data_IF_591083313802
#
_entry.id   IF_591083313802
#
_cell.length_a   1.000
_cell.length_b   1.000
_cell.length_c   1.000
_cell.angle_alpha   90.00
_cell.angle_beta   90.00
_cell.angle_gamma   90.00
#
_symmetry.space_group_name_H-M   'P 1'
#
loop_
_entity.id
_entity.type
_entity.pdbx_description
1 polymer ?
#
# COMPACT_ATOMS: atom_id res chain seq x y z
N UNK A 1 30.98 -1.74 51.87
CA UNK A 1 30.15 -3.28 51.92
C UNK A 1 29.47 -3.15 51.34
N UNK A 2 29.90 -4.29 50.34
CA UNK A 2 30.43 -5.38 49.62
C UNK A 2 29.48 -6.52 50.36
N UNK A 3 28.62 -6.95 49.54
CA UNK A 3 28.32 -8.16 49.25
C UNK A 3 28.28 -8.96 48.70
N UNK A 4 29.45 -9.78 48.74
CA UNK A 4 30.42 -11.05 48.27
C UNK A 4 29.28 -12.26 48.21
N UNK A 5 28.68 -13.05 47.59
CA UNK A 5 28.37 -14.50 48.17
C UNK A 5 28.42 -15.07 46.24
N UNK A 6 28.44 -15.26 45.61
CA UNK A 6 29.04 -16.78 45.37
C UNK A 6 27.74 -17.70 45.70
N UNK A 7 26.94 -18.16 44.90
CA UNK A 7 26.49 -19.47 44.45
C UNK A 7 27.13 -19.76 43.15
N UNK A 8 28.18 -20.48 42.80
CA UNK A 8 28.34 -21.57 42.17
C UNK A 8 27.71 -22.61 42.16
N UNK A 9 27.01 -23.22 41.33
CA UNK A 9 26.68 -24.85 41.35
C UNK A 9 26.42 -25.13 40.12
N UNK A 10 26.89 -25.89 39.18
CA UNK A 10 27.06 -27.35 38.53
C UNK A 10 26.60 -27.28 37.88
N UNK A 11 27.22 -27.45 36.18
CA UNK A 11 27.12 -28.04 34.90
C UNK A 11 27.12 -29.27 35.08
N UNK A 12 25.96 -30.21 34.76
CA UNK A 12 24.81 -30.79 34.48
C UNK A 12 25.29 -30.64 32.91
N UNK A 13 25.94 -31.22 32.13
CA UNK A 13 25.38 -31.89 30.66
C UNK A 13 25.02 -32.85 30.20
N UNK A 14 23.60 -32.90 29.82
CA UNK A 14 22.59 -33.92 29.42
C UNK A 14 23.09 -33.89 28.46
N UNK A 15 23.72 -34.66 27.80
CA UNK A 15 24.13 -35.12 26.31
C UNK A 15 22.42 -35.77 25.65
N UNK A 16 21.83 -34.53 24.89
CA UNK A 16 19.94 -34.86 24.37
C UNK A 16 20.71 -35.25 22.92
N UNK A 17 20.80 -36.99 23.19
CA UNK A 17 20.63 -37.14 21.23
C UNK A 17 19.41 -36.82 20.86
N UNK A 18 18.75 -35.78 20.60
CA UNK A 18 17.73 -35.25 19.90
C UNK A 18 18.55 -35.41 17.82
N UNK A 19 18.63 -36.08 17.85
CA UNK A 19 18.54 -36.39 16.30
C UNK A 19 17.11 -36.25 16.02
N UNK A 20 16.90 -35.27 14.91
CA UNK A 20 15.55 -34.86 14.21
C UNK A 20 15.27 -36.07 13.13
N UNK A 21 14.88 -37.53 13.29
CA UNK A 21 14.05 -38.13 12.62
C UNK A 21 12.95 -37.32 11.89
N UNK A 22 12.80 -36.95 10.57
CA UNK A 22 11.83 -36.74 9.60
C UNK A 22 11.12 -37.71 9.56
N UNK A 23 9.83 -37.55 9.92
CA UNK A 23 8.85 -38.79 9.49
C UNK A 23 8.68 -39.18 8.13
N UNK A 24 8.69 -40.28 7.73
CA UNK A 24 9.13 -40.75 6.53
C UNK A 24 7.63 -41.12 6.07
N UNK A 25 7.19 -39.83 5.75
CA UNK A 25 5.96 -40.37 4.73
C UNK A 25 6.06 -38.76 4.17
N UNK A 26 6.85 -38.50 3.19
CA UNK A 26 6.73 -37.46 2.80
C UNK A 26 7.10 -37.75 1.07
N UNK A 27 7.05 -38.97 0.69
CA UNK A 27 7.10 -39.44 -1.02
C UNK A 27 6.23 -40.15 -1.46
N UNK A 28 4.99 -40.02 -1.56
CA UNK A 28 4.16 -39.92 -2.55
C UNK A 28 3.42 -38.54 -2.67
N UNK A 29 3.67 -37.80 -4.14
CA UNK A 29 2.80 -38.34 -5.26
C UNK A 29 1.78 -39.40 -5.57
N UNK A 30 0.90 -38.40 -5.20
CA UNK A 30 -0.22 -38.94 -5.71
C UNK A 30 -0.94 -38.03 -6.58
N UNK A 31 -0.48 -37.97 -7.71
CA UNK A 31 -1.37 -36.84 -8.81
C UNK A 31 -2.85 -36.77 -8.35
N UNK A 32 -2.98 -35.78 -7.73
CA UNK A 32 -4.67 -35.14 -7.71
C UNK A 32 -4.79 -34.05 -8.73
N UNK A 33 -5.27 -34.13 -9.85
CA UNK A 33 -5.69 -33.39 -11.18
C UNK A 33 -6.95 -32.19 -9.65
N UNK A 34 -6.21 -31.34 -9.21
CA UNK A 34 -7.24 -29.97 -8.75
C UNK A 34 -6.62 -29.24 -9.37
N UNK A 35 -8.23 -29.19 -10.36
CA UNK A 35 -8.81 -27.53 -11.03
C UNK A 35 -8.65 -26.50 -9.55
N UNK A 36 -7.31 -26.35 -9.28
CA UNK A 36 -7.45 -24.43 -9.16
C UNK A 36 -7.35 -23.60 -9.86
N UNK A 37 -8.22 -22.67 -9.97
CA UNK A 37 -8.57 -21.67 -10.63
C UNK A 37 -7.12 -20.98 -10.04
N UNK A 38 -6.25 -21.02 -10.88
CA UNK A 38 -5.01 -20.09 -10.61
C UNK A 38 -6.04 -18.68 -10.32
N UNK A 39 -4.79 -17.93 -10.71
CA UNK A 39 -4.96 -16.05 -10.36
C UNK A 39 -5.74 -16.23 -11.79
N UNK A 40 -6.46 -15.18 -12.58
CA UNK A 40 -6.79 -14.62 -13.54
C UNK A 40 -5.55 -13.77 -13.46
N UNK A 41 -4.49 -13.84 -14.79
CA UNK A 41 -3.98 -13.38 -15.80
C UNK A 41 -4.85 -12.61 -16.29
N UNK A 42 -5.26 -11.29 -16.28
CA UNK A 42 -5.90 -10.61 -16.91
C UNK A 42 -4.61 -10.88 -18.72
N UNK A 43 -5.90 -11.56 -19.91
CA UNK A 43 -4.85 -11.77 -21.26
C UNK A 43 -4.25 -10.36 -21.75
N UNK A 44 -3.05 -9.82 -21.10
CA UNK A 44 -2.36 -9.21 -21.74
C UNK A 44 -3.03 -9.43 -23.51
N UNK A 45 -3.85 -8.38 -24.40
CA UNK A 45 -4.41 -8.51 -25.29
C UNK A 45 -2.94 -8.66 -26.56
N UNK A 46 -2.34 -9.36 -26.50
CA UNK A 46 -1.16 -9.53 -27.69
C UNK A 46 -1.96 -9.15 -28.80
N UNK A 47 -0.97 -8.31 -29.35
CA UNK A 47 -1.48 -8.00 -31.08
C UNK A 47 -1.26 -9.21 -31.97
N UNK A 48 -2.82 -9.78 -32.59
CA UNK A 48 -3.04 -10.45 -33.38
C UNK A 48 -1.89 -10.36 -34.91
N UNK A 49 -0.82 -11.10 -34.82
CA UNK A 49 -0.32 -10.69 -35.67
C UNK A 49 -0.38 -11.96 -36.71
N UNK A 50 -0.82 -11.51 -38.03
CA UNK A 50 -1.19 -12.47 -39.41
C UNK A 50 0.40 -13.46 -39.60
N UNK A 51 0.19 -14.23 -39.06
CA UNK A 51 1.41 -15.35 -39.23
C UNK A 51 1.63 -16.18 -37.97
N UNK A 52 2.78 -16.93 -38.20
CA UNK A 52 3.43 -18.16 -37.30
C UNK A 52 3.62 -17.17 -35.79
N UNK A 53 3.36 -17.30 -34.64
CA UNK A 53 3.85 -17.03 -33.94
C UNK A 53 5.41 -16.30 -33.65
N UNK A 54 6.24 -15.02 -33.47
CA UNK A 54 7.58 -15.13 -33.27
C UNK A 54 7.93 -16.04 -32.83
N UNK A 55 9.25 -16.66 -32.82
CA UNK A 55 10.19 -17.33 -32.42
C UNK A 55 10.41 -16.48 -30.66
N UNK A 56 10.38 -17.66 -29.52
CA UNK A 56 10.73 -16.93 -28.56
C UNK A 56 12.04 -16.19 -28.07
N UNK A 57 12.96 -16.27 -29.22
CA UNK A 57 14.40 -15.22 -29.15
C UNK A 57 13.87 -13.96 -29.77
N UNK A 58 12.53 -13.78 -30.28
CA UNK A 58 12.75 -12.73 -31.12
C UNK A 58 11.41 -11.43 -29.97
N UNK A 59 11.18 -12.62 -29.35
CA UNK A 59 10.43 -11.28 -28.47
C UNK A 59 11.13 -10.55 -27.53
N UNK A 60 11.22 -9.32 -28.04
CA UNK A 60 12.39 -8.68 -26.67
C UNK A 60 11.67 -9.12 -25.60
N UNK A 61 12.79 -9.61 -24.64
CA UNK A 61 12.86 -9.95 -23.52
C UNK A 61 12.23 -8.55 -22.53
N UNK A 62 11.13 -8.81 -22.27
CA UNK A 62 10.59 -7.71 -21.68
C UNK A 62 11.39 -7.89 -20.20
N UNK A 63 12.14 -7.04 -20.23
CA UNK A 63 13.37 -6.78 -18.99
C UNK A 63 12.40 -6.92 -17.99
N UNK A 64 12.16 -8.28 -17.00
CA UNK A 64 11.62 -8.60 -15.63
C UNK A 64 11.72 -6.91 -15.05
N UNK A 65 10.13 -6.12 -15.10
CA UNK A 65 10.73 -4.94 -13.76
C UNK A 65 11.06 -5.16 -12.99
N UNK A 66 12.11 -4.79 -12.77
CA UNK A 66 12.53 -5.00 -11.21
C UNK A 66 12.03 -4.47 -10.18
N UNK A 67 10.83 -3.75 -10.50
CA UNK A 67 9.23 -3.15 -9.87
C UNK A 67 8.74 -4.43 -8.66
N UNK A 68 9.01 -5.23 -8.86
CA UNK A 68 8.96 -6.36 -7.95
C UNK A 68 9.80 -6.68 -6.69
N UNK A 69 11.01 -6.55 -6.97
CA UNK A 69 11.58 -6.62 -6.38
C UNK A 69 11.83 -5.79 -4.60
N UNK A 70 12.17 -6.15 -3.64
CA UNK A 70 11.83 -5.96 -2.12
C UNK A 70 12.94 -4.85 -2.00
N UNK A 71 14.15 -4.59 -2.86
CA UNK A 71 14.98 -2.87 -2.76
C UNK A 71 14.03 -1.96 -3.91
N UNK A 72 13.51 -2.24 -4.83
CA UNK A 72 12.63 -1.68 -5.61
C UNK A 72 11.19 -1.14 -4.59
N UNK A 73 10.51 -1.60 -4.23
CA UNK A 73 9.88 -1.59 -3.40
C UNK A 73 9.99 -0.29 -2.12
N UNK A 74 11.17 -0.65 -1.76
CA UNK A 74 11.70 -0.11 -0.21
C UNK A 74 11.99 1.44 -1.34
N UNK A 75 13.07 1.69 -2.31
CA UNK A 75 13.27 3.23 -2.96
C UNK A 75 12.08 3.47 -3.58
N UNK A 76 10.76 3.29 -4.01
CA UNK A 76 9.85 3.86 -4.94
C UNK A 76 8.60 4.33 -3.38
N UNK A 77 8.89 3.61 -2.41
CA UNK A 77 8.52 4.41 -0.61
C UNK A 77 9.03 5.13 0.09
N UNK A 78 10.76 4.89 -0.15
CA UNK A 78 11.56 6.18 0.35
C UNK A 78 10.65 7.37 1.00
N UNK A 79 10.83 8.29 -0.64
CA UNK A 79 10.12 9.66 0.36
C UNK A 79 8.60 9.99 0.71
N UNK A 80 7.84 9.07 0.67
CA UNK A 80 7.04 9.27 1.40
C UNK A 80 7.20 8.43 2.90
N UNK A 81 7.62 7.81 2.86
CA UNK A 81 8.30 6.95 4.09
C UNK A 81 8.73 7.82 5.37
N UNK A 82 9.78 8.86 4.87
CA UNK A 82 10.43 9.35 5.60
C UNK A 82 9.97 10.53 6.21
N UNK A 83 8.81 10.77 5.67
CA UNK A 83 7.65 11.66 6.15
C UNK A 83 6.26 11.22 7.03
N UNK A 84 6.82 9.23 7.26
CA UNK A 84 5.60 8.36 7.87
C UNK A 84 6.09 8.07 8.87
N UNK A 85 7.21 8.33 9.55
CA UNK A 85 8.09 7.47 10.66
C UNK A 85 9.28 6.93 10.13
N UNK A 86 9.51 7.00 8.43
CA UNK A 86 10.41 6.22 8.64
C UNK A 86 10.27 4.68 8.10
N UNK A 87 9.30 3.99 7.85
CA UNK A 87 8.89 2.87 8.26
C UNK A 87 10.02 2.22 6.79
N UNK A 88 10.70 2.51 5.83
CA UNK A 88 10.99 1.94 5.14
C UNK A 88 12.89 1.40 5.85
N UNK A 89 13.38 2.29 6.48
CA UNK A 89 14.66 1.66 7.60
C UNK A 89 13.62 0.74 8.45
N UNK A 90 13.38 -0.79 8.02
CA UNK A 90 12.86 -1.67 9.00
C UNK A 90 14.20 -2.22 9.61
N UNK A 91 14.27 -2.24 11.15
CA UNK A 91 14.70 -3.01 11.83
C UNK A 91 15.28 -4.33 11.05
N UNK A 92 16.36 -4.64 11.40
CA UNK A 92 16.73 -6.35 10.79
C UNK A 92 15.85 -7.36 11.11
N UNK A 93 15.15 -7.11 12.07
CA UNK A 93 14.31 -8.34 12.48
C UNK A 93 13.48 -7.69 13.18
N UNK A 94 11.82 -7.95 12.42
CA UNK A 94 10.37 -7.16 12.81
C UNK A 94 10.36 -7.27 14.23
N UNK A 95 9.11 -6.74 14.77
CA UNK A 95 8.65 -7.07 16.20
C UNK A 95 8.06 -8.26 16.30
N UNK A 96 7.83 -8.68 17.64
CA UNK A 96 7.21 -10.21 17.72
C UNK A 96 5.65 -9.84 17.04
N UNK A 97 4.82 -8.84 17.63
CA UNK A 97 3.31 -9.07 16.52
C UNK A 97 3.62 -8.75 15.42
N UNK A 98 4.51 -8.14 14.78
CA UNK A 98 4.26 -7.84 13.51
C UNK A 98 4.72 -9.57 12.74
N UNK A 99 5.09 -10.46 13.72
CA UNK A 99 5.70 -12.14 13.27
C UNK A 99 4.36 -12.47 13.08
N UNK A 100 3.91 -12.31 14.48
CA UNK A 100 2.68 -13.42 14.70
C UNK A 100 1.48 -12.82 13.74
N UNK A 101 1.65 -11.47 13.38
CA UNK A 101 0.71 -10.74 12.34
C UNK A 101 0.68 -11.55 11.02
N UNK A 102 1.73 -11.82 10.17
CA UNK A 102 2.36 -12.74 9.02
C UNK A 102 2.03 -13.54 9.30
N UNK A 103 2.13 -14.68 10.38
CA UNK A 103 1.65 -15.91 10.43
C UNK A 103 0.24 -16.45 9.98
N UNK A 104 -0.35 -15.25 10.97
CA UNK A 104 -2.12 -15.20 10.88
C UNK A 104 -2.38 -14.97 9.38
N UNK A 105 -1.83 -14.06 9.10
CA UNK A 105 -2.42 -13.43 7.54
C UNK A 105 -1.78 -14.97 6.47
N UNK A 106 -0.66 -15.21 6.14
CA UNK A 106 -0.22 -16.36 5.73
C UNK A 106 -1.30 -18.02 5.78
N UNK A 107 -1.62 -17.88 7.28
CA UNK A 107 -2.48 -18.93 7.21
C UNK A 107 -4.31 -19.04 7.08
N UNK A 108 -4.44 -17.67 6.79
CA UNK A 108 -5.35 -17.42 6.57
C UNK A 108 -6.17 -17.61 4.96
N UNK A 109 -6.99 -18.48 4.73
CA UNK A 109 -7.59 -18.79 3.00
C UNK A 109 -8.60 -18.10 2.97
N UNK A 110 -9.70 -17.75 4.14
CA UNK A 110 -10.82 -17.35 4.13
C UNK A 110 -11.04 -16.12 4.53
N UNK A 111 -11.70 -15.40 3.42
CA UNK A 111 -11.93 -13.61 3.38
C UNK A 111 -13.12 -13.29 4.96
N UNK A 112 -14.03 -14.43 4.53
CA UNK A 112 -15.22 -13.78 5.77
C UNK A 112 -14.49 -14.57 7.22
N UNK A 113 -13.89 -15.35 7.80
CA UNK A 113 -13.03 -15.69 8.68
C UNK A 113 -12.40 -15.11 9.14
N UNK A 114 -11.10 -14.47 7.75
CA UNK A 114 -10.21 -13.49 8.35
C UNK A 114 -11.22 -12.04 8.66
N UNK A 115 -11.97 -11.27 7.78
CA UNK A 115 -12.68 -10.14 8.18
C UNK A 115 -13.25 -10.30 9.61
N UNK A 116 -14.36 -11.22 10.19
CA UNK A 116 -15.00 -11.21 11.18
C UNK A 116 -14.38 -11.42 12.66
N UNK A 117 -13.11 -12.85 12.37
CA UNK A 117 -12.97 -13.51 13.64
C UNK A 117 -11.75 -12.87 13.67
N UNK A 118 -10.86 -12.23 13.21
CA UNK A 118 -9.81 -11.65 13.27
C UNK A 118 -9.17 -10.28 13.08
N UNK A 119 -9.27 -9.72 12.31
CA UNK A 119 -9.30 -8.12 11.59
C UNK A 119 -9.97 -7.20 13.34
N UNK A 120 -10.69 -7.70 13.68
CA UNK A 120 -11.35 -6.55 14.66
C UNK A 120 -10.89 -6.82 15.78
N UNK A 121 -9.90 -7.64 16.37
CA UNK A 121 -8.79 -7.91 17.44
C UNK A 121 -7.35 -7.12 16.72
N UNK A 122 -7.52 -6.80 15.53
CA UNK A 122 -6.18 -6.10 15.30
C UNK A 122 -6.41 -4.41 15.58
N UNK A 123 -5.75 -4.22 16.73
CA UNK A 123 -5.53 -2.41 16.78
C UNK A 123 -5.57 -1.57 15.24
N UNK A 124 -6.10 -0.53 15.32
CA UNK A 124 -5.55 0.26 13.81
C UNK A 124 -4.16 0.43 13.17
N UNK A 125 -3.17 0.97 14.48
CA UNK A 125 -1.67 1.01 14.03
C UNK A 125 -0.83 -0.05 14.14
N UNK A 126 -1.39 -1.37 14.45
CA UNK A 126 -1.01 -2.99 14.00
C UNK A 126 -1.17 -3.09 12.76
N UNK A 127 -2.67 -2.77 12.18
CA UNK A 127 -3.21 -3.17 10.65
C UNK A 127 -2.12 -2.31 9.64
N UNK A 128 -1.62 -1.07 10.14
CA UNK A 128 -0.92 0.13 9.45
C UNK A 128 0.61 -0.39 9.05
N UNK A 129 1.23 -1.22 10.46
CA UNK A 129 2.08 -1.74 10.70
C UNK A 129 2.25 -2.70 9.67
N UNK A 130 1.45 -3.51 9.75
CA UNK A 130 1.56 -5.09 8.87
C UNK A 130 1.07 -4.56 7.46
N UNK A 131 0.28 -3.89 7.18
CA UNK A 131 0.20 -2.89 5.70
C UNK A 131 1.90 -2.80 5.40
N UNK A 132 2.03 -1.67 5.70
CA UNK A 132 2.97 -1.44 5.40
C UNK A 132 4.56 -2.20 5.31
N UNK A 133 5.15 -2.99 6.00
CA UNK A 133 5.72 -4.19 6.03
C UNK A 133 5.64 -4.98 4.95
N UNK A 134 3.83 -5.28 4.45
CA UNK A 134 3.70 -6.43 3.28
C UNK A 134 4.13 -5.47 2.21
N UNK A 135 3.80 -4.36 2.09
CA UNK A 135 3.72 -3.76 0.90
C UNK A 135 5.34 -4.32 0.35
N UNK A 136 6.35 -3.93 1.28
CA UNK A 136 7.71 -3.16 1.03
C UNK A 136 8.36 -5.16 0.66
N UNK A 137 7.75 -5.89 1.63
CA UNK A 137 7.96 -7.69 1.52
C UNK A 137 8.42 -8.70 0.91
N UNK A 138 6.06 -8.08 1.05
CA UNK A 138 5.36 -9.69 -0.06
C UNK A 138 3.77 -8.95 0.03
N UNK A 139 3.20 -7.92 -0.86
CA UNK A 139 2.21 -6.62 -0.84
C UNK A 139 1.23 -7.80 -1.34
N UNK A 140 0.21 -7.49 -0.05
CA UNK A 140 -0.96 -8.11 -0.01
C UNK A 140 -1.90 -8.61 -0.82
N UNK A 141 -2.90 -9.86 -1.75
CA UNK A 141 -3.82 -9.92 -2.30
C UNK A 141 -4.85 -8.83 -1.56
N UNK A 142 -5.72 -8.32 -3.22
CA UNK A 142 -6.64 -7.32 -2.56
C UNK A 142 -7.82 -7.28 -1.66
N UNK A 143 -7.86 -8.79 -0.98
CA UNK A 143 -8.90 -9.41 0.14
C UNK A 143 -8.50 -9.34 1.46
N UNK A 144 -7.14 -9.15 1.51
CA UNK A 144 -6.44 -9.40 2.63
C UNK A 144 -6.19 -7.70 3.01
N UNK A 145 -5.54 -7.08 2.03
CA UNK A 145 -5.73 -5.84 2.47
C UNK A 145 -7.05 -5.01 2.31
N UNK A 146 -7.95 -5.15 1.33
CA UNK A 146 -9.30 -4.31 1.78
C UNK A 146 -10.25 -4.93 3.51
N UNK A 147 -9.57 -6.41 3.80
CA UNK A 147 -9.99 -6.62 4.81
C UNK A 147 -8.96 -5.60 5.87
N UNK A 148 -8.12 -5.78 6.42
CA UNK A 148 -7.02 -4.61 7.20
C UNK A 148 -7.66 -3.32 6.81
N UNK A 149 -8.02 -3.02 5.59
CA UNK A 149 -8.10 -1.15 5.68
C UNK A 149 -10.14 -1.06 6.10
N UNK A 150 -11.02 -2.21 7.10
CA UNK A 150 -11.62 -1.20 7.13
C UNK A 150 -13.00 -0.53 6.47
N UNK A 151 -12.78 0.72 7.21
CA UNK A 151 -13.58 2.05 6.27
C UNK A 151 -12.76 3.02 4.97
N UNK A 152 -11.93 1.68 4.97
CA UNK A 152 -10.86 2.16 3.24
C UNK A 152 -9.86 3.21 3.90
N UNK A 153 -9.48 3.16 5.48
CA UNK A 153 -7.90 3.01 5.61
C UNK A 153 -7.70 2.45 6.89
N UNK A 154 -6.33 2.38 7.38
CA UNK A 154 -5.73 2.12 8.54
C UNK A 154 -4.57 3.06 9.43
N UNK A 155 -5.28 3.37 10.88
CA UNK A 155 -4.89 4.71 11.03
C UNK A 155 -4.11 6.02 10.58
N UNK A 156 -5.32 6.59 9.72
CA UNK A 156 -5.55 7.92 8.52
C UNK A 156 -4.60 7.56 7.02
N UNK A 157 -4.26 6.01 7.26
CA UNK A 157 -3.18 5.45 5.94
C UNK A 157 -3.94 4.78 4.82
N UNK A 158 -3.73 4.81 3.78
CA UNK A 158 -4.15 4.13 2.68
C UNK A 158 -3.01 3.60 1.62
N UNK A 159 -2.48 2.24 1.73
CA UNK A 159 -1.54 1.67 1.19
C UNK A 159 -1.91 0.76 0.01
N UNK A 160 -1.76 1.08 -1.20
CA UNK A 160 -2.01 0.14 -2.32
C UNK A 160 -0.64 -0.40 -3.08
N UNK A 161 -0.37 -1.43 -2.89
CA UNK A 161 0.99 -1.27 -3.59
C UNK A 161 0.51 -2.97 -4.88
N UNK A 162 0.79 -3.24 -6.27
CA UNK A 162 1.33 -4.10 -7.16
C UNK A 162 0.29 -3.76 -8.41
N UNK A 163 0.33 -4.42 -9.09
CA UNK A 163 0.14 -4.58 -10.52
C UNK A 163 -1.19 -5.16 -10.57
N UNK A 164 -1.50 -6.37 -9.29
CA UNK A 164 -2.72 -6.66 -9.68
C UNK A 164 -3.39 -5.99 -8.18
N UNK A 165 -3.06 -5.12 -7.37
CA UNK A 165 -3.89 -4.36 -6.64
C UNK A 165 -4.63 -3.18 -7.38
N UNK A 166 -5.96 -3.13 -7.42
CA UNK A 166 -6.37 -2.22 -7.64
C UNK A 166 -7.68 -0.85 -6.32
N UNK A 167 -7.26 0.12 -6.58
CA UNK A 167 -8.23 0.73 -5.64
C UNK A 167 -10.14 0.70 -6.20
N UNK A 168 -10.52 0.61 -5.28
CA UNK A 168 -12.30 -0.17 -5.40
C UNK A 168 -12.40 1.42 -5.52
N UNK A 169 -13.44 0.95 -7.02
CA UNK A 169 -14.64 2.41 -7.53
C UNK A 169 -15.02 2.67 -6.10
N UNK A 170 -15.31 3.88 -6.12
CA UNK A 170 -16.16 4.45 -4.81
C UNK A 170 -15.30 4.55 -3.21
N UNK A 171 -14.25 3.93 -3.47
CA UNK A 171 -13.77 3.93 -1.94
C UNK A 171 -13.51 5.22 -0.87
N UNK A 172 -13.74 6.27 -1.80
CA UNK A 172 -13.90 7.28 -0.54
C UNK A 172 -15.12 8.23 -0.66
N UNK A 173 -16.08 7.87 -1.45
CA UNK A 173 -17.70 8.27 -1.18
C UNK A 173 -18.31 7.27 -0.23
N UNK A 174 -18.38 7.81 1.49
CA UNK A 174 -18.96 7.93 2.13
C UNK A 174 -20.78 7.21 1.57
N UNK A 175 -20.76 6.12 1.25
CA UNK A 175 -22.19 5.56 1.57
C UNK A 175 -22.76 6.13 2.91
N UNK A 176 -23.63 7.47 2.86
CA UNK A 176 -23.86 7.69 3.78
C UNK A 176 -25.21 6.01 4.24
N UNK A 177 -24.98 5.79 4.91
CA UNK A 177 -25.86 4.62 5.45
C UNK A 177 -27.29 5.24 5.44
N UNK A 178 -27.61 4.51 4.01
CA UNK A 178 -29.45 3.99 3.57
C UNK A 178 -29.05 2.59 3.85
N UNK A 179 -29.63 2.80 5.47
CA UNK A 179 -29.97 1.75 6.15
C UNK A 179 -30.81 1.09 4.96
N UNK A 180 -30.59 -0.58 4.83
CA UNK A 180 -31.03 -1.47 3.89
C UNK A 180 -32.17 -2.05 4.88
N UNK A 181 -32.93 -1.51 5.94
CA UNK A 181 -33.71 -1.96 6.60
C UNK A 181 -34.96 -1.34 6.42
N UNK A 182 -35.95 -0.99 5.25
CA UNK A 182 -36.73 -0.39 5.34
C UNK A 182 -37.66 -1.56 4.80
N UNK A 183 -38.17 -2.28 6.44
CA UNK A 183 -39.50 -3.17 6.32
C UNK A 183 -39.53 -3.64 7.81
N UNK A 184 -39.18 -2.64 8.44
CA UNK A 184 -39.67 -2.78 10.13
C UNK A 184 -40.23 -1.43 10.44
N UNK A 185 -41.50 -1.14 11.18
CA UNK A 185 -41.82 0.01 11.03
C UNK A 185 -41.30 0.37 12.56
N UNK A 186 -41.34 2.25 12.94
CA UNK A 186 -40.43 2.85 13.88
C UNK A 186 -41.08 2.95 15.21
N UNK A 187 -40.53 1.17 15.54
CA UNK A 187 -40.24 1.78 17.35
C UNK A 187 -39.12 2.63 17.64
N UNK A 188 -39.36 4.06 17.94
CA UNK A 188 -38.10 4.67 18.14
C UNK A 188 -37.39 4.23 20.10
N UNK A 189 -37.11 2.99 19.68
CA UNK A 189 -35.89 2.52 20.40
C UNK A 189 -34.88 3.70 20.31
N UNK A 190 -34.65 4.69 21.76
CA UNK A 190 -33.51 5.68 21.24
C UNK A 190 -32.42 4.10 21.77
N UNK A 191 -31.84 3.40 21.33
CA UNK A 191 -30.61 2.79 21.78
C UNK A 191 -29.40 4.09 21.83
N UNK A 192 -29.75 4.68 23.50
CA UNK A 192 -28.32 5.10 23.51
C UNK A 192 -27.60 4.49 23.47
N UNK A 193 -25.97 4.26 22.57
CA UNK A 193 -25.16 3.78 22.70
C UNK A 193 -24.51 3.33 23.88
N UNK A 194 -24.75 1.85 24.50
CA UNK A 194 -24.12 1.90 26.04
C UNK A 194 -22.74 2.20 25.67
N UNK A 195 -22.59 3.48 26.83
CA UNK A 195 -21.01 4.06 26.01
C UNK A 195 -20.09 3.16 27.64
N UNK A 196 -19.89 1.85 27.00
CA UNK A 196 -18.93 1.00 27.61
C UNK A 196 -17.37 2.09 27.61
N UNK A 197 -16.88 2.37 28.68
CA UNK A 197 -15.56 2.74 29.13
C UNK A 197 -15.02 2.29 28.63
N UNK A 198 -14.68 0.73 28.17
CA UNK A 198 -13.76 0.11 28.19
C UNK A 198 -13.83 -0.61 26.31
N UNK A 199 -14.63 0.21 25.32
CA UNK A 199 -14.81 0.36 24.26
C UNK A 199 -13.59 1.65 24.15
N UNK A 200 -12.46 1.86 23.76
CA UNK A 200 -11.55 2.48 23.19
C UNK A 200 -12.51 3.20 22.04
N UNK A 201 -13.34 4.48 21.98
CA UNK A 201 -13.81 5.09 20.69
C UNK A 201 -12.62 4.57 19.81
N UNK A 202 -12.72 3.72 18.60
CA UNK A 202 -12.12 3.88 17.39
C UNK A 202 -13.10 5.13 16.83
N UNK A 203 -12.26 6.57 16.85
CA UNK A 203 -12.81 7.58 16.50
C UNK A 203 -12.09 7.41 14.70
N UNK A 204 -12.87 7.24 13.96
CA UNK A 204 -12.48 7.29 12.59
C UNK A 204 -11.19 7.99 12.10
N UNK A 205 -10.06 7.89 12.81
CA UNK A 205 -8.79 8.51 12.06
C UNK A 205 -9.57 8.80 10.37
N UNK A 206 -9.33 10.56 9.96
CA UNK A 206 -9.57 10.85 8.68
C UNK A 206 -8.69 9.93 7.80
N UNK A 207 -8.80 10.23 6.80
CA UNK A 207 -7.28 9.89 5.78
C UNK A 207 -6.41 10.65 5.44
N UNK A 208 -5.27 10.79 5.78
CA UNK A 208 -4.35 12.00 5.74
C UNK A 208 -3.18 11.30 4.23
N UNK A 209 -2.95 10.19 4.58
CA UNK A 209 -1.91 9.56 3.84
C UNK A 209 -2.65 8.46 2.41
N UNK A 210 -2.03 9.03 1.40
CA UNK A 210 -2.63 8.14 0.07
C UNK A 210 -1.39 7.75 -0.33
N UNK A 211 -0.57 6.06 -0.48
CA UNK A 211 0.06 5.86 -0.82
C UNK A 211 0.19 4.60 -2.08
N UNK A 212 -0.13 4.94 -3.49
CA UNK A 212 -0.90 3.89 -4.80
C UNK A 212 0.50 3.60 -5.26
N UNK A 213 0.96 2.49 -5.43
CA UNK A 213 2.63 2.26 -6.01
C UNK A 213 2.30 1.00 -6.65
N UNK A 214 2.82 0.99 -8.37
CA UNK A 214 2.61 0.00 -9.43
C UNK A 214 1.17 -0.46 -9.66
N UNK A 215 0.37 0.31 -9.68
CA UNK A 215 -1.32 0.04 -9.43
C UNK A 215 -2.26 1.40 -10.48
N UNK A 216 -3.10 0.45 -10.53
CA UNK A 216 -4.45 1.84 -11.30
C UNK A 216 -5.09 2.24 -10.77
N UNK A 217 -5.24 3.60 -11.31
CA UNK A 217 -5.92 4.52 -10.75
C UNK A 217 -7.01 4.94 -11.39
N UNK A 218 -8.43 4.53 -11.10
CA UNK A 218 -9.16 5.08 -11.99
C UNK A 218 -9.46 6.32 -12.16
N UNK A 219 -10.02 6.90 -13.14
CA UNK A 219 -9.86 8.67 -12.98
C UNK A 219 -11.21 8.67 -12.04
N UNK A 220 -12.54 8.28 -11.65
CA UNK A 220 -13.25 9.07 -11.43
C UNK A 220 -13.00 8.77 -9.76
N UNK A 221 -12.02 8.11 -9.38
CA UNK A 221 -11.23 8.16 -7.77
C UNK A 221 -10.52 9.26 -7.85
N UNK A 222 -10.02 9.79 -8.44
CA UNK A 222 -9.04 11.11 -7.89
C UNK A 222 -10.03 12.29 -7.79
N UNK A 223 -11.13 12.41 -8.36
CA UNK A 223 -12.48 13.51 -8.14
C UNK A 223 -13.01 13.36 -6.73
N UNK A 224 -12.91 11.82 -5.93
CA UNK A 224 -13.14 11.99 -4.71
C UNK A 224 -11.95 11.40 -3.70
N UNK A 225 -10.98 12.25 -4.02
CA UNK A 225 -9.84 12.08 -3.09
C UNK A 225 -10.34 12.82 -1.59
N UNK A 226 -10.21 12.53 -0.56
CA UNK A 226 -10.29 13.43 0.50
C UNK A 226 -9.36 14.54 0.75
N UNK A 227 -10.28 15.59 1.16
CA UNK A 227 -9.37 17.01 1.06
C UNK A 227 -8.35 17.37 2.62
N UNK A 228 -8.64 15.96 3.41
CA UNK A 228 -7.80 15.67 4.64
C UNK A 228 -6.12 14.90 4.20
N UNK A 229 -6.31 14.99 2.45
CA UNK A 229 -4.82 13.86 2.43
C UNK A 229 -4.00 15.22 2.42
N UNK A 230 -3.14 14.93 3.14
CA UNK A 230 -1.59 15.70 3.43
C UNK A 230 -0.07 15.15 2.57
N UNK A 231 -0.46 13.81 2.77
CA UNK A 231 0.32 13.35 1.63
C UNK A 231 0.31 12.34 0.51
N UNK A 232 0.79 12.39 -0.37
CA UNK A 232 0.18 11.28 -1.29
C UNK A 232 1.56 11.09 -2.18
N UNK A 233 1.14 9.47 -2.41
CA UNK A 233 2.35 8.88 -3.18
C UNK A 233 1.82 8.24 -4.76
N UNK A 234 1.68 8.82 -5.73
CA UNK A 234 1.53 8.21 -6.82
C UNK A 234 2.73 7.55 -8.11
N UNK A 235 3.06 6.25 -7.47
CA UNK A 235 4.33 5.74 -7.84
C UNK A 235 4.65 4.61 -8.88
N UNK A 236 4.88 4.61 -9.78
CA UNK A 236 4.68 3.93 -10.68
C UNK A 236 3.58 3.54 -11.22
N UNK A 237 2.43 5.07 -11.40
CA UNK A 237 1.24 4.09 -12.22
C UNK A 237 1.56 3.71 -13.33
N UNK A 238 0.16 2.98 -14.10
CA UNK A 238 0.09 2.45 -14.92
C UNK A 238 -0.71 3.28 -16.20
N UNK A 239 -1.51 4.31 -15.83
CA UNK A 239 -2.18 5.27 -16.85
C UNK A 239 -1.84 6.26 -16.32
N UNK A 240 -1.39 7.67 -17.02
CA UNK A 240 -1.25 8.99 -16.57
C UNK A 240 -3.11 9.33 -16.22
N UNK A 241 -2.53 10.85 -15.32
CA UNK A 241 -3.63 10.72 -14.46
C UNK A 241 -3.66 12.35 -14.22
N UNK A 242 -5.09 13.10 -14.46
CA UNK A 242 -5.46 14.37 -14.15
C UNK A 242 -4.92 15.26 -13.03
N UNK A 243 -3.48 15.17 -13.03
CA UNK A 243 -2.83 15.77 -12.17
C UNK A 243 -3.20 17.48 -12.04
N UNK A 244 -3.64 18.05 -12.81
CA UNK A 244 -4.04 19.49 -12.89
C UNK A 244 -5.65 19.75 -11.87
N UNK A 245 -6.26 18.98 -11.19
CA UNK A 245 -7.24 18.64 -10.34
C UNK A 245 -6.60 18.73 -8.95
N UNK A 246 -5.61 18.15 -9.20
CA UNK A 246 -5.22 17.85 -7.27
C UNK A 246 -4.86 19.02 -6.51
N UNK A 247 -4.68 19.84 -7.04
CA UNK A 247 -4.57 21.28 -6.33
C UNK A 247 -6.47 21.91 -5.82
N UNK A 248 -7.07 21.43 -6.59
CA UNK A 248 -8.33 21.80 -6.02
C UNK A 248 -8.94 20.74 -5.40
N UNK A 249 -8.92 19.69 -5.10
CA UNK A 249 -9.17 18.40 -4.30
C UNK A 249 -8.32 18.16 -3.22
N UNK A 250 -6.85 18.11 -3.19
CA UNK A 250 -6.14 18.03 -1.81
C UNK A 250 -5.62 19.40 -1.79
N UNK A 251 -6.03 20.51 -1.27
CA UNK A 251 -4.94 21.43 -1.14
C UNK A 251 -4.06 21.42 0.18
N UNK A 252 -4.23 20.56 1.21
CA UNK A 252 -3.50 20.49 1.68
C UNK A 252 -2.37 20.09 1.66
N UNK A 253 -1.72 19.17 0.28
CA UNK A 253 -0.65 18.41 0.32
C UNK A 253 0.47 18.96 0.77
N UNK A 254 1.21 18.28 1.88
CA UNK A 254 2.42 18.35 2.32
C UNK A 254 3.55 17.39 1.38
N UNK A 255 3.24 16.69 0.93
CA UNK A 255 4.44 15.48 0.42
C UNK A 255 3.92 15.30 -0.93
N UNK A 256 3.63 15.19 -2.46
CA UNK A 256 3.68 14.66 -3.69
C UNK A 256 4.87 14.03 -4.13
N UNK A 257 4.98 12.42 -4.34
CA UNK A 257 6.00 11.57 -5.02
C UNK A 257 4.81 11.42 -6.20
N UNK A 258 5.63 11.64 -7.00
CA UNK A 258 5.50 11.10 -8.77
C UNK A 258 6.40 10.60 -9.15
N UNK A 259 6.99 9.47 -8.21
CA UNK A 259 8.33 9.27 -8.69
C UNK A 259 7.79 7.78 -9.75
N UNK A 260 9.00 7.31 -11.13
CA UNK A 260 8.91 6.53 -11.46
C UNK A 260 7.70 6.32 -12.69
N UNK A 261 7.14 7.69 -12.85
CA UNK A 261 6.09 7.79 -13.59
C UNK A 261 6.15 7.49 -15.22
N UNK A 262 6.27 6.69 -16.15
CA UNK A 262 7.00 6.31 -17.36
C UNK A 262 5.99 7.64 -18.32
N UNK A 263 4.94 7.90 -18.00
CA UNK A 263 4.08 8.98 -18.70
C UNK A 263 4.47 10.04 -18.28
N UNK A 264 5.18 10.56 -17.45
CA UNK A 264 6.10 11.89 -17.07
C UNK A 264 7.16 11.52 -17.95
N UNK A 265 8.01 10.53 -18.69
CA UNK A 265 9.61 10.14 -18.97
C UNK A 265 9.72 10.94 -20.67
N UNK A 266 8.24 11.14 -21.16
CA UNK A 266 8.46 10.98 -22.93
C UNK A 266 7.57 13.21 -22.93
N UNK A 267 8.60 13.81 -23.26
CA UNK A 267 8.26 15.44 -23.35
C UNK A 267 7.58 15.39 -24.39
N UNK A 268 7.01 14.26 -25.53
CA UNK A 268 6.79 14.94 -27.03
C UNK A 268 5.09 14.49 -26.90
N UNK A 269 4.83 13.65 -25.67
CA UNK A 269 3.31 13.80 -25.69
C UNK A 269 2.61 14.72 -24.70
N UNK A 270 0.98 15.06 -25.15
CA UNK A 270 0.54 15.68 -24.32
C UNK A 270 0.26 15.60 -23.12
N UNK A 271 0.89 14.66 -22.37
CA UNK A 271 1.10 14.13 -21.21
C UNK A 271 2.13 14.88 -20.51
N UNK A 272 2.79 15.36 -20.63
CA UNK A 272 4.00 16.86 -20.17
C UNK A 272 3.08 17.65 -19.79
N UNK A 273 2.40 18.13 -20.90
CA UNK A 273 1.39 19.37 -20.82
C UNK A 273 0.62 19.40 -19.05
N UNK A 274 0.07 18.22 -18.53
CA UNK A 274 -0.30 17.59 -17.91
C UNK A 274 0.63 18.45 -16.43
N UNK A 275 1.31 18.61 -16.07
CA UNK A 275 2.80 19.10 -15.19
C UNK A 275 2.05 20.14 -15.08
N UNK A 276 2.51 20.90 -16.83
CA UNK A 276 2.35 22.72 -16.69
C UNK A 276 1.50 23.13 -16.86
N UNK A 277 0.11 22.87 -16.42
CA UNK A 277 -1.36 23.31 -16.39
C UNK A 277 -1.70 23.12 -14.79
N UNK A 278 -0.73 22.39 -14.31
CA UNK A 278 -1.02 23.12 -12.62
C UNK A 278 -0.48 24.15 -12.31
N UNK A 279 -1.77 24.35 -11.21
CA UNK A 279 -1.29 25.75 -10.49
C UNK A 279 -0.72 25.96 -9.79
N UNK A 280 0.61 25.33 -9.30
CA UNK A 280 1.46 24.89 -8.57
C UNK A 280 1.53 25.73 -7.23
N UNK A 281 1.01 27.55 -7.38
CA UNK A 281 0.74 28.29 -6.25
C UNK A 281 -0.27 27.87 -5.69
N UNK A 282 -1.03 26.83 -5.51
CA UNK A 282 -2.31 27.07 -4.65
C UNK A 282 -2.02 25.73 -4.22
N UNK A 283 -0.84 25.25 -3.74
CA UNK A 283 -0.05 24.26 -3.09
C UNK A 283 0.87 24.94 -2.20
N UNK A 284 0.14 26.14 -1.32
CA UNK A 284 1.19 26.76 -0.14
C UNK A 284 2.08 25.48 1.00
N UNK A 285 0.98 24.01 0.92
CA UNK A 285 1.75 23.86 2.31
C UNK A 285 2.71 22.83 1.24
N UNK A 286 2.76 22.23 0.26
CA UNK A 286 3.80 21.30 -0.03
C UNK A 286 5.04 21.60 -0.26
N UNK A 287 5.83 20.81 0.72
CA UNK A 287 7.04 20.92 0.98
C UNK A 287 7.90 20.21 0.30
N UNK A 288 7.67 18.95 -0.27
CA UNK A 288 8.63 17.79 -1.27
C UNK A 288 7.87 17.21 -2.03
N UNK A 289 8.33 17.02 -3.68
CA UNK A 289 8.02 16.81 -4.26
C UNK A 289 8.91 15.88 -5.50
N UNK A 290 8.37 14.84 -4.98
CA UNK A 290 9.33 13.93 -5.94
C UNK A 290 9.00 13.44 -7.44
N UNK A 291 10.44 13.63 -8.10
CA UNK A 291 9.91 13.66 -9.69
C UNK A 291 11.34 12.62 -9.74
N UNK A 292 11.37 11.32 -9.28
CA UNK A 292 12.56 10.50 -9.32
C UNK A 292 12.48 9.73 -10.91
N UNK A 293 13.26 9.42 -11.77
CA UNK A 293 13.11 8.76 -12.74
C UNK A 293 11.55 9.16 -13.93
N UNK A 294 11.40 10.41 -13.71
CA UNK A 294 10.39 11.44 -14.70
C UNK A 294 11.71 12.52 -14.91
N UNK A 295 11.52 12.42 -16.53
CA UNK A 295 12.47 13.20 -17.29
C UNK A 295 12.20 14.47 -17.49
N UNK A 296 11.78 15.62 -16.11
CA UNK A 296 10.98 16.81 -16.21
C UNK A 296 12.41 17.65 -16.46
N UNK A 297 11.93 19.00 -17.77
CA UNK A 297 12.43 19.85 -17.67
C UNK A 297 12.57 20.79 -17.10
N UNK A 298 13.67 21.55 -16.33
CA UNK A 298 14.25 22.64 -15.02
C UNK A 298 13.15 24.00 -15.36
N UNK A 299 13.00 24.11 -16.28
CA UNK A 299 12.08 25.48 -16.90
C UNK A 299 10.51 24.90 -15.86
N UNK A 300 10.35 23.86 -15.82
CA UNK A 300 9.53 23.08 -15.13
C UNK A 300 9.66 23.34 -13.38
N UNK A 301 10.37 23.03 -13.36
CA UNK A 301 11.12 23.18 -11.68
C UNK A 301 10.89 24.82 -11.28
N UNK A 302 11.66 25.65 -12.35
CA UNK A 302 11.78 27.56 -11.91
C UNK A 302 9.84 27.80 -11.38
N UNK A 303 9.36 27.33 -12.63
CA UNK A 303 7.43 27.30 -12.52
C UNK A 303 6.73 26.95 -11.09
N UNK A 304 7.50 25.74 -10.47
CA UNK A 304 6.99 25.19 -9.26
C UNK A 304 7.18 26.20 -8.07
N UNK A 305 8.51 26.53 -7.93
CA UNK A 305 8.83 27.60 -6.77
C UNK A 305 8.92 29.22 -7.38
N UNK A 306 8.10 29.17 -8.19
CA UNK A 306 7.45 30.90 -9.00
C UNK A 306 6.83 31.11 -7.25
N UNK A 307 7.56 32.48 -7.01
CA UNK A 307 6.54 33.08 -5.90
C UNK A 307 6.24 32.66 -4.78
N UNK A 308 6.58 31.19 -4.64
CA UNK A 308 6.87 30.80 -3.34
C UNK A 308 7.88 31.67 -2.27
N UNK A 309 7.57 31.28 -1.05
CA UNK A 309 8.53 32.08 0.21
C UNK A 309 9.42 30.89 0.55
N UNK A 310 8.96 29.85 0.77
CA UNK A 310 9.61 28.57 0.49
C UNK A 310 9.46 27.88 -0.20
N UNK A 311 10.71 27.48 -0.77
CA UNK A 311 11.14 26.51 -1.80
C UNK A 311 10.72 24.99 -1.63
N UNK A 312 10.10 24.58 -2.63
CA UNK A 312 9.70 23.06 -2.95
C UNK A 312 11.02 22.44 -2.72
N UNK A 313 11.28 21.27 -2.01
CA UNK A 313 12.68 20.40 -1.92
C UNK A 313 11.94 19.10 -3.12
N UNK A 314 12.70 19.20 -4.47
CA UNK A 314 12.53 18.42 -5.53
C UNK A 314 13.60 17.51 -5.30
N UNK A 315 12.78 16.17 -5.51
CA UNK A 315 14.00 15.01 -5.58
C UNK A 315 13.83 14.46 -7.03
N UNK A 316 14.82 14.11 -7.53
CA UNK A 316 15.28 13.91 -8.57
C UNK A 316 16.01 12.16 -8.47
N UNK A 317 16.49 11.87 -7.46
CA UNK A 317 17.65 10.58 -8.03
C UNK A 317 17.19 10.09 -6.42
#
# INVERSE_FOLDING_TARGET
MQNMRHSRTHLVSVRNYNSPTLPIRLTALDDIDTDEAGPIVQPVVLPTYSGPAPPKSWRPSYEVSDSNSVEWRKRALSIAASHLGNFVTTPRVPSLALLCLQMILSSSTNTSEFRQDIVPYIPPHLRRDVIRYCAIHAPLPNWKLYALLDHGNADGEMLVMGPVASLRDHSFIREGTLDEEAETPPEVIIRRPQHDWETEDNTEMPLTSLLLVSTRLPTSTMLSFPSTITRMALVNLSNSISLHQLPKTCPLLVVLDLSYNSWLKNPGKEEHQSLVKIAWSRWSHLEVLGLRDCNIPDALLNRINEGRWDDVMIIRE
#
